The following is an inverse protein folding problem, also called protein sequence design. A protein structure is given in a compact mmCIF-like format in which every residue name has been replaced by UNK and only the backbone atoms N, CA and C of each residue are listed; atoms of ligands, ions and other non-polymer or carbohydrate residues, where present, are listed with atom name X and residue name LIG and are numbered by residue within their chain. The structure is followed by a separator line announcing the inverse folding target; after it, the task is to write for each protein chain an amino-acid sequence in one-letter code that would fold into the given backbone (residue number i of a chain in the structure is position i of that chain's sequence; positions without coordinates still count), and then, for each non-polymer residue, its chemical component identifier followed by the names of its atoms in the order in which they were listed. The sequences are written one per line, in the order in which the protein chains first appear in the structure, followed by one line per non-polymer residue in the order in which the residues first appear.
data_IF_394417624061
#
_entry.id   IF_394417624061
#
_cell.length_a   1.000
_cell.length_b   1.000
_cell.length_c   1.000
_cell.angle_alpha   90.00
_cell.angle_beta   90.00
_cell.angle_gamma   90.00
#
_symmetry.space_group_name_H-M   'P 1'
#
loop_
_entity.id
_entity.type
_entity.pdbx_description
1 polymer ?
#
# COMPACT_ATOMS: atom_id res chain seq x y z
N UNK A 1 0.75 13.36 31.61
CA UNK A 1 1.38 14.02 30.77
C UNK A 1 2.64 13.32 30.54
N UNK A 2 2.74 12.32 29.57
CA UNK A 2 3.95 11.45 29.44
C UNK A 2 4.35 12.23 28.73
N UNK A 3 5.36 12.92 28.41
CA UNK A 3 6.35 13.26 27.27
C UNK A 3 6.74 12.28 26.86
N UNK A 4 6.00 11.84 25.25
CA UNK A 4 5.90 11.21 24.41
C UNK A 4 7.26 11.57 23.53
N UNK A 5 8.68 10.63 23.47
CA UNK A 5 9.84 10.81 22.50
C UNK A 5 8.91 10.62 21.22
N UNK A 6 9.25 11.78 20.94
CA UNK A 6 8.73 12.30 19.27
C UNK A 6 10.10 11.56 18.24
N UNK A 7 10.57 10.99 19.13
CA UNK A 7 11.99 10.12 18.63
C UNK A 7 11.82 8.81 17.61
N UNK A 8 11.17 8.85 16.20
CA UNK A 8 11.16 7.61 15.81
C UNK A 8 12.57 6.76 15.69
N UNK A 9 12.61 5.69 15.67
CA UNK A 9 13.90 5.28 15.20
C UNK A 9 14.38 5.77 13.57
N UNK A 10 15.81 6.09 13.65
CA UNK A 10 16.36 6.66 12.10
C UNK A 10 15.52 5.34 10.98
N UNK A 11 15.23 6.00 9.81
CA UNK A 11 14.35 5.71 9.04
C UNK A 11 15.00 6.44 7.55
N UNK A 12 15.09 5.24 6.65
CA UNK A 12 15.09 6.09 5.36
C UNK A 12 13.85 6.22 4.52
N UNK A 13 13.10 7.54 4.25
CA UNK A 13 12.10 7.73 3.83
C UNK A 13 11.88 8.73 2.41
N UNK A 14 11.20 8.00 1.60
CA UNK A 14 11.21 8.65 0.09
C UNK A 14 9.62 9.07 -0.07
N UNK A 15 9.28 10.34 -0.88
CA UNK A 15 7.73 10.41 -1.56
C UNK A 15 7.39 9.70 -2.36
N UNK A 16 6.75 9.01 -2.29
CA UNK A 16 6.19 8.14 -3.31
C UNK A 16 4.72 8.77 -3.80
N UNK A 17 4.93 8.67 -5.29
CA UNK A 17 3.58 9.60 -5.97
C UNK A 17 3.01 8.66 -7.26
N UNK A 18 2.04 9.27 -7.46
CA UNK A 18 1.37 8.45 -8.70
C UNK A 18 0.70 10.10 -9.11
N UNK A 19 1.38 10.36 -10.05
CA UNK A 19 1.45 11.47 -10.92
C UNK A 19 -0.29 11.68 -11.76
N UNK A 20 -0.97 12.60 -12.33
CA UNK A 20 -1.85 12.56 -12.55
C UNK A 20 -1.38 12.60 -14.70
N UNK A 21 -2.10 11.86 -15.42
CA UNK A 21 -1.56 11.84 -16.61
C UNK A 21 -1.51 13.13 -17.32
N UNK A 22 -0.70 13.30 -18.75
CA UNK A 22 -0.16 14.49 -19.21
C UNK A 22 -1.42 14.46 -19.98
N UNK A 23 -1.88 16.13 -21.06
CA UNK A 23 -1.12 17.25 -19.83
C UNK A 23 -1.66 17.35 -18.31
N UNK A 24 -0.51 17.73 -17.82
CA UNK A 24 -0.49 18.08 -16.00
C UNK A 24 -0.21 19.45 -15.38
N UNK A 25 -0.95 20.02 -15.00
CA UNK A 25 -0.73 21.21 -14.42
C UNK A 25 0.10 21.18 -13.41
N UNK A 26 0.01 19.80 -12.67
CA UNK A 26 0.70 19.77 -11.37
C UNK A 26 2.20 18.97 -11.85
N UNK A 27 2.43 18.28 -13.10
CA UNK A 27 3.37 17.68 -13.59
C UNK A 27 4.41 19.11 -14.34
N UNK A 28 3.02 20.53 -14.61
CA UNK A 28 4.09 21.29 -15.11
C UNK A 28 5.09 22.41 -13.95
N UNK A 29 4.11 22.41 -13.04
CA UNK A 29 4.24 23.27 -11.88
C UNK A 29 5.82 22.46 -10.82
N UNK A 30 5.90 21.14 -10.91
CA UNK A 30 6.68 20.41 -10.37
C UNK A 30 8.06 20.74 -11.44
N UNK A 31 7.56 20.35 -12.63
CA UNK A 31 9.24 20.09 -13.79
C UNK A 31 9.24 21.91 -13.48
N UNK A 32 9.01 23.18 -13.02
CA UNK A 32 9.54 24.32 -12.76
C UNK A 32 10.62 24.16 -11.83
N UNK A 33 10.27 23.51 -10.77
CA UNK A 33 11.29 23.17 -9.40
C UNK A 33 12.14 22.17 -9.07
N UNK A 34 11.59 21.31 -9.91
CA UNK A 34 12.58 19.79 -9.84
C UNK A 34 13.75 20.10 -11.18
N UNK A 35 13.85 20.98 -11.59
CA UNK A 35 14.94 21.37 -12.56
C UNK A 35 16.11 21.63 -11.24
N UNK A 36 15.78 21.51 -9.84
CA UNK A 36 17.40 21.67 -8.99
C UNK A 36 16.94 20.42 -8.97
N UNK A 37 18.26 19.66 -9.06
CA UNK A 37 19.30 17.96 -8.94
C UNK A 37 18.73 17.69 -7.53
N UNK A 38 17.88 17.31 -6.71
CA UNK A 38 17.69 17.15 -5.52
C UNK A 38 16.42 16.47 -5.21
N UNK A 39 15.36 16.21 -5.97
CA UNK A 39 14.28 15.89 -5.76
C UNK A 39 13.50 14.62 -6.84
N UNK A 40 13.81 13.64 -6.23
CA UNK A 40 13.77 11.97 -7.20
C UNK A 40 12.16 11.57 -6.73
N UNK A 41 11.40 11.96 -7.30
CA UNK A 41 9.99 11.28 -6.96
C UNK A 41 9.59 9.79 -6.92
N UNK A 42 9.03 8.89 -6.26
CA UNK A 42 9.14 7.51 -6.40
C UNK A 42 7.97 7.21 -6.74
N UNK A 43 7.74 6.68 -8.17
CA UNK A 43 6.37 5.99 -8.88
C UNK A 43 5.59 5.14 -7.84
N UNK A 44 4.67 5.17 -7.65
CA UNK A 44 3.86 4.53 -6.78
C UNK A 44 3.66 2.60 -7.27
N UNK A 45 3.89 2.63 -8.37
CA UNK A 45 4.09 1.22 -8.92
C UNK A 45 5.47 0.87 -8.15
N UNK A 46 6.63 1.37 -8.52
CA UNK A 46 7.80 0.79 -8.23
C UNK A 46 8.29 0.77 -6.95
N UNK A 47 7.40 1.69 -6.06
CA UNK A 47 7.48 1.88 -4.27
C UNK A 47 7.12 0.34 -4.07
N UNK A 48 5.79 -0.13 -4.48
CA UNK A 48 5.00 -1.05 -4.60
C UNK A 48 5.66 -2.68 -4.82
N UNK A 49 6.68 -2.51 -5.94
CA UNK A 49 7.26 -3.35 -6.64
C UNK A 49 8.16 -4.02 -5.62
N UNK A 50 9.20 -2.72 -5.21
CA UNK A 50 10.13 -2.17 -4.65
C UNK A 50 9.69 -3.18 -3.04
N UNK A 51 8.54 -2.79 -2.42
CA UNK A 51 8.22 -3.79 -1.15
C UNK A 51 8.03 -4.87 -1.51
N UNK A 52 7.50 -5.26 -2.44
CA UNK A 52 6.81 -6.53 -3.09
C UNK A 52 8.50 -7.65 -2.88
N UNK A 53 9.47 -7.27 -3.45
CA UNK A 53 10.70 -7.99 -3.68
C UNK A 53 11.51 -7.78 -2.80
N UNK A 54 11.84 -7.06 -1.53
CA UNK A 54 11.65 -7.08 -0.42
C UNK A 54 11.33 -8.05 1.00
N UNK A 55 9.97 -8.38 0.55
CA UNK A 55 9.65 -9.67 1.52
C UNK A 55 9.75 -10.66 1.56
N UNK A 56 9.94 -11.48 2.62
CA UNK A 56 10.66 -12.66 2.91
C UNK A 56 9.89 -14.00 3.36
N UNK A 57 9.27 -13.28 4.42
CA UNK A 57 8.56 -14.27 5.15
C UNK A 57 6.64 -13.60 5.15
N UNK A 58 6.18 -12.75 5.32
CA UNK A 58 5.07 -11.72 5.27
C UNK A 58 5.58 -11.37 3.97
N UNK A 59 4.10 -10.94 3.00
CA UNK A 59 3.73 -9.29 2.36
C UNK A 59 2.39 -9.24 2.73
N UNK A 60 2.42 -7.88 3.29
CA UNK A 60 0.72 -7.60 3.65
C UNK A 60 0.77 -6.12 2.88
N UNK A 61 -0.69 -6.43 2.30
CA UNK A 61 -1.13 -5.25 1.76
C UNK A 61 -2.87 -5.10 2.28
N UNK A 62 -2.87 -3.96 2.69
CA UNK A 62 -4.33 -3.51 3.86
C UNK A 62 -4.35 -2.40 2.69
N UNK A 63 -5.80 -2.19 2.34
CA UNK A 63 -6.46 -1.22 1.33
C UNK A 63 -8.18 -1.59 1.85
N UNK A 64 -8.84 0.12 1.41
CA UNK A 64 -10.25 -0.63 1.68
C UNK A 64 -10.79 -0.91 0.43
N UNK A 65 -10.09 -0.19 -0.58
CA UNK A 65 -11.15 -0.21 -1.53
C UNK A 65 -10.61 -0.71 -2.96
N UNK A 66 -10.48 -1.64 -3.82
CA UNK A 66 -10.16 -2.54 -5.17
C UNK A 66 -11.22 -2.66 -6.23
N UNK A 67 -10.74 -2.52 -7.75
CA UNK A 67 -10.87 -2.76 -8.95
C UNK A 67 -10.38 -3.76 -9.73
N UNK A 68 -10.99 -3.92 -10.92
CA UNK A 68 -10.44 -5.32 -11.79
C UNK A 68 -8.93 -4.92 -11.43
N UNK A 69 -8.28 -3.46 -11.79
CA UNK A 69 -7.12 -3.58 -12.19
C UNK A 69 -5.77 -3.00 -11.47
N UNK A 70 -6.53 -2.79 -10.47
CA UNK A 70 -5.64 -2.80 -8.43
C UNK A 70 -5.87 -4.79 -8.32
N UNK A 71 -7.09 -5.14 -8.40
CA UNK A 71 -6.71 -6.51 -8.10
C UNK A 71 -5.37 -7.69 -9.29
N UNK A 72 -5.49 -7.22 -9.87
CA UNK A 72 -4.72 -7.51 -11.32
C UNK A 72 -3.07 -7.09 -10.48
N UNK A 73 -2.98 -5.73 -10.39
CA UNK A 73 -1.84 -5.33 -9.63
C UNK A 73 -1.53 -5.81 -8.38
N UNK A 74 -1.97 -6.69 -7.27
CA UNK A 74 -2.26 -6.46 -6.17
C UNK A 74 -1.54 -8.16 -6.53
N UNK A 75 -2.18 -8.57 -7.45
CA UNK A 75 -1.74 -10.21 -8.05
C UNK A 75 -0.36 -10.31 -8.29
N UNK A 76 0.43 -9.11 -9.22
CA UNK A 76 1.73 -9.01 -9.47
C UNK A 76 2.67 -8.93 -8.49
N UNK A 77 2.01 -8.03 -7.26
CA UNK A 77 3.02 -8.01 -5.89
C UNK A 77 3.01 -9.16 -5.45
N UNK A 78 2.16 -9.91 -5.24
CA UNK A 78 1.89 -11.25 -4.29
C UNK A 78 2.16 -12.38 -4.85
N UNK A 79 2.66 -12.83 -6.73
CA UNK A 79 3.29 -13.34 -7.21
C UNK A 79 4.49 -13.38 -7.66
N UNK A 80 5.23 -12.11 -7.22
CA UNK A 80 6.25 -11.54 -7.52
C UNK A 80 7.28 -11.77 -6.22
N UNK A 81 6.67 -11.82 -5.47
CA UNK A 81 7.52 -11.87 -3.92
C UNK A 81 7.80 -13.44 -3.57
N UNK A 82 9.03 -13.25 -2.61
CA UNK A 82 9.36 -14.77 -2.14
C UNK A 82 8.75 -15.00 -0.92
N UNK A 83 8.12 -14.07 -0.35
CA UNK A 83 7.06 -14.46 1.07
C UNK A 83 6.45 -15.69 1.06
N UNK A 84 6.38 -16.41 1.77
CA UNK A 84 5.38 -17.71 1.96
C UNK A 84 3.61 -16.74 2.70
N UNK A 85 3.92 -16.33 3.07
CA UNK A 85 2.76 -15.21 3.91
C UNK A 85 2.22 -14.19 3.21
N UNK A 86 1.24 -14.16 1.86
CA UNK A 86 0.79 -13.21 1.16
C UNK A 86 -0.92 -12.56 1.81
N UNK A 87 -0.58 -11.97 2.64
CA UNK A 87 -1.94 -11.38 3.45
C UNK A 87 -2.06 -9.54 2.78
N UNK A 88 -4.16 -9.86 2.16
CA UNK A 88 -4.58 -9.21 1.87
C UNK A 88 -5.60 -9.03 3.02
N UNK A 89 -5.61 -7.61 3.57
CA UNK A 89 -6.65 -7.08 4.91
C UNK A 89 -7.58 -5.82 3.56
N UNK A 90 -8.97 -6.25 3.38
CA UNK A 90 -10.02 -5.36 2.35
C UNK A 90 -11.02 -4.91 3.56
N UNK A 91 -11.93 -4.02 3.24
CA UNK A 91 -12.71 -3.59 3.36
C UNK A 91 -14.00 -4.55 3.32
N UNK A 92 -14.22 -4.85 2.65
CA UNK A 92 -15.40 -5.98 1.58
C UNK A 92 -14.85 -6.39 0.62
N UNK A 93 -14.52 -8.06 0.78
CA UNK A 93 -14.31 -9.15 0.30
C UNK A 93 -15.37 -9.49 -0.60
N UNK A 94 -16.58 -8.97 -1.12
CA UNK A 94 -16.90 -8.90 -2.26
C UNK A 94 -16.52 -8.53 -3.12
N UNK A 95 -15.87 -7.16 -3.31
CA UNK A 95 -15.32 -6.52 -3.81
C UNK A 95 -14.59 -7.13 -5.22
N UNK A 96 -13.60 -8.26 -4.32
CA UNK A 96 -12.76 -9.13 -5.52
C UNK A 96 -13.74 -10.09 -6.61
N UNK A 97 -15.24 -10.57 -6.08
CA UNK A 97 -15.80 -10.93 -6.89
C UNK A 97 -16.11 -10.32 -7.74
N UNK A 98 -16.53 -8.82 -7.54
CA UNK A 98 -16.76 -7.48 -8.80
C UNK A 98 -15.85 -7.39 -9.89
N UNK A 99 -14.31 -7.81 -9.39
CA UNK A 99 -13.15 -7.93 -10.02
C UNK A 99 -13.00 -8.91 -11.47
N UNK A 100 -13.84 -9.93 -11.91
CA UNK A 100 -13.79 -10.83 -12.76
C UNK A 100 -12.74 -11.78 -12.61
N UNK A 101 -11.86 -12.14 -13.93
CA UNK A 101 -10.68 -12.74 -13.72
C UNK A 101 -9.19 -12.11 -12.73
N UNK A 102 -9.31 -11.17 -12.83
CA UNK A 102 -8.30 -10.35 -12.04
C UNK A 102 -8.45 -10.92 -10.24
N UNK A 103 -9.82 -10.38 -9.91
CA UNK A 103 -10.15 -10.75 -8.45
C UNK A 103 -9.48 -12.45 -8.31
N UNK A 104 -10.53 -13.68 -9.19
CA UNK A 104 -9.79 -14.93 -9.23
C UNK A 104 -8.56 -15.08 -9.08
N UNK A 105 -7.36 -14.44 -9.53
CA UNK A 105 -6.26 -14.13 -9.64
C UNK A 105 -5.60 -13.59 -8.30
N UNK A 106 -5.87 -12.59 -8.11
CA UNK A 106 -5.45 -12.42 -6.93
C UNK A 106 -6.17 -13.41 -5.78
N UNK A 107 -7.18 -13.87 -5.85
CA UNK A 107 -7.46 -14.72 -4.65
C UNK A 107 -6.53 -16.29 -4.17
N UNK A 108 -6.08 -16.21 -5.91
CA UNK A 108 -5.49 -17.50 -5.52
C UNK A 108 -3.64 -17.60 -5.68
N UNK A 109 -3.31 -16.31 -5.72
CA UNK A 109 -1.87 -15.43 -5.11
C UNK A 109 -1.62 -15.09 -3.58
N UNK A 110 -2.90 -14.69 -2.56
CA UNK A 110 -3.47 -14.69 -1.60
C UNK A 110 -2.81 -15.58 -0.77
N UNK A 111 -2.13 -15.84 0.10
CA UNK A 111 -2.38 -16.84 0.98
C UNK A 111 -3.57 -16.81 2.30
N UNK A 112 -3.89 -15.32 2.23
CA UNK A 112 -5.09 -15.22 3.55
C UNK A 112 -5.37 -14.09 2.72
N UNK A 113 -7.02 -13.71 3.44
CA UNK A 113 -7.89 -12.45 2.73
C UNK A 113 -8.53 -12.37 4.20
N UNK A 114 -8.54 -10.89 4.70
CA UNK A 114 -9.28 -10.68 5.50
C UNK A 114 -10.24 -9.23 5.11
N UNK A 115 -11.32 -10.15 5.89
CA UNK A 115 -12.44 -9.01 5.24
C UNK A 115 -12.54 -8.09 6.91
N UNK A 116 -12.34 -6.67 6.65
CA UNK A 116 -11.95 -5.91 7.77
C UNK A 116 -12.95 -4.37 7.68
N UNK A 117 -14.20 -4.95 7.76
CA UNK A 117 -15.27 -3.77 8.16
C UNK A 117 -16.80 -4.18 7.76
N UNK A 118 -17.19 -5.45 7.92
CA UNK A 118 -18.26 -5.98 8.36
C UNK A 118 -19.28 -4.84 7.33
N UNK A 119 -20.58 -6.15 7.72
CA UNK A 119 -22.22 -5.55 7.08
C UNK A 119 -22.49 -4.60 7.85
N UNK A 120 -21.62 -3.88 9.39
CA UNK A 120 -22.52 -3.64 10.35
C UNK A 120 -21.59 -2.18 10.33
N UNK A 121 -21.84 -1.06 10.49
CA UNK A 121 -21.47 0.55 10.56
C UNK A 121 -20.79 0.78 11.65
N UNK A 122 -21.81 0.04 12.97
CA UNK A 122 -21.14 -0.12 14.33
C UNK A 122 -19.86 -0.68 14.80
N UNK A 123 -19.21 -1.38 13.65
CA UNK A 123 -17.98 -2.11 13.70
C UNK A 123 -16.71 -1.21 13.36
N UNK A 124 -15.62 -1.18 14.01
CA UNK A 124 -14.18 -0.64 13.34
C UNK A 124 -13.93 -1.56 12.31
N UNK A 125 -13.58 0.44 11.24
CA UNK A 125 -13.04 0.08 9.84
C UNK A 125 -12.04 1.01 9.77
N UNK A 126 -11.30 0.67 8.29
CA UNK A 126 -9.99 1.48 8.43
C UNK A 126 -10.18 2.36 7.08
N UNK A 127 -9.69 3.29 7.07
CA UNK A 127 -9.29 3.97 5.72
C UNK A 127 -7.40 4.30 5.00
N UNK A 128 -7.01 3.38 6.29
CA UNK A 128 -5.48 3.43 5.84
C UNK A 128 -5.11 2.53 4.49
N UNK A 129 -4.10 2.69 4.01
CA UNK A 129 -3.25 2.04 2.23
C UNK A 129 -2.26 2.23 2.99
N UNK A 130 -1.53 0.71 3.18
CA UNK A 130 -0.43 -0.05 3.53
C UNK A 130 0.11 -1.18 2.97
N UNK A 131 1.10 -0.71 2.20
CA UNK A 131 1.76 -2.33 1.66
C UNK A 131 3.28 -2.40 2.92
N UNK A 132 3.45 -3.60 3.07
CA UNK A 132 4.11 -4.34 4.18
C UNK A 132 4.73 -5.48 4.12
N UNK A 133 6.01 -5.34 3.89
CA UNK A 133 7.37 -6.23 3.94
C UNK A 133 7.90 -6.28 5.08
N UNK A 134 7.27 -7.61 5.36
CA UNK A 134 8.05 -8.29 7.01
C UNK A 134 7.55 -7.14 7.48
N UNK A 135 8.94 -6.56 8.36
CA UNK A 135 8.67 -5.24 9.20
C UNK A 135 10.11 -4.30 8.63
N UNK A 136 10.42 -4.66 7.34
CA UNK A 136 11.90 -3.72 7.08
C UNK A 136 11.73 -2.55 6.13
N UNK A 137 10.41 -2.98 5.37
CA UNK A 137 9.70 -1.92 4.73
C UNK A 137 8.43 -1.63 4.13
N UNK A 138 7.87 -0.19 3.80
CA UNK A 138 6.35 -0.31 4.23
C UNK A 138 6.18 0.90 3.40
N UNK A 139 5.14 1.07 2.56
CA UNK A 139 4.43 1.90 1.73
C UNK A 139 3.43 2.53 3.12
N UNK A 140 3.17 3.76 3.04
CA UNK A 140 2.12 4.26 4.35
C UNK A 140 1.54 5.42 2.79
N UNK A 141 0.19 5.46 2.82
CA UNK A 141 -0.36 6.72 1.80
C UNK A 141 -1.64 6.36 1.54
N UNK A 142 -2.22 7.28 0.25
CA UNK A 142 -3.84 7.78 -0.02
C UNK A 142 -3.85 6.64 -0.90
N UNK A 143 -3.03 5.83 -1.75
CA UNK A 143 -2.99 4.96 -2.63
C UNK A 143 -4.29 3.64 -2.78
N UNK A 144 -5.25 3.58 -3.17
CA UNK A 144 -6.12 2.56 -2.65
C UNK A 144 -5.71 1.59 -4.49
N UNK A 145 -6.34 0.33 -4.18
CA UNK A 145 -5.82 -0.39 -5.29
C UNK A 145 -6.86 -0.24 -6.64
N UNK A 146 -7.03 1.13 -7.22
CA UNK A 146 -8.08 1.30 -8.28
C UNK A 146 -7.34 1.68 -9.41
N UNK A 147 -8.06 1.69 -10.21
CA UNK A 147 -7.55 2.10 -11.90
C UNK A 147 -6.73 3.39 -11.77
N UNK A 148 -7.91 4.46 -11.26
CA UNK A 148 -7.16 5.41 -10.67
C UNK A 148 -6.14 6.21 -10.00
N UNK A 149 -6.53 4.89 -8.78
CA UNK A 149 -4.71 5.61 -7.95
C UNK A 149 -3.63 4.97 -8.54
N UNK A 150 -3.66 3.87 -9.04
CA UNK A 150 -2.43 3.35 -10.09
C UNK A 150 -2.12 4.44 -11.50
N UNK A 151 -2.94 5.24 -11.97
CA UNK A 151 -2.51 5.84 -13.45
C UNK A 151 -3.56 7.41 -13.85
N UNK A 152 -4.11 7.72 -12.55
CA UNK A 152 -4.62 8.98 -12.51
C UNK A 152 -4.82 10.10 -11.61
N UNK A 153 -5.07 9.36 -10.68
CA UNK A 153 -4.96 10.11 -9.24
C UNK A 153 -3.60 10.99 -9.15
N UNK A 154 -3.85 12.04 -8.64
CA UNK A 154 -2.41 12.53 -7.63
C UNK A 154 -2.59 11.16 -6.37
N UNK A 155 -1.86 10.29 -6.14
CA UNK A 155 -1.58 9.69 -5.01
C UNK A 155 -0.37 10.09 -4.20
N UNK A 156 -0.32 10.38 -2.83
CA UNK A 156 1.14 10.29 -2.20
C UNK A 156 0.99 9.58 -0.99
N UNK A 157 1.96 9.22 -0.77
CA UNK A 157 2.56 8.38 0.59
C UNK A 157 4.28 8.59 1.15
N UNK A 158 4.56 8.04 1.63
CA UNK A 158 5.88 7.36 2.25
C UNK A 158 6.42 6.18 1.38
N UNK A 159 7.22 5.97 1.09
CA UNK A 159 8.35 4.55 1.27
C UNK A 159 9.09 4.62 2.29
N UNK A 160 8.79 3.68 3.51
CA UNK A 160 9.83 3.94 5.03
C UNK A 160 10.52 2.69 5.18
N UNK A 161 12.00 2.48 5.43
CA UNK A 161 12.88 1.97 5.47
C UNK A 161 13.51 1.47 6.99
N UNK A 162 13.69 0.27 7.32
CA UNK A 162 14.29 0.59 8.72
C UNK A 162 13.28 0.35 9.62
N UNK A 163 14.18 0.38 11.17
CA UNK A 163 13.68 0.30 12.08
C UNK A 163 12.10 0.88 12.43
N UNK A 164 11.86 2.12 11.77
CA UNK A 164 10.60 2.79 12.11
C UNK A 164 9.36 1.75 10.85
N UNK A 165 9.85 1.29 10.61
CA UNK A 165 8.44 0.04 10.03
C UNK A 165 8.08 -1.02 10.98
N UNK A 166 8.67 -1.12 12.32
CA UNK A 166 8.32 -1.98 13.06
C UNK A 166 6.77 -1.01 13.81
N UNK A 167 6.57 -0.20 13.85
CA UNK A 167 5.26 0.62 14.46
C UNK A 167 4.34 -0.01 13.54
N UNK A 168 4.53 0.43 12.33
CA UNK A 168 3.49 0.14 11.03
C UNK A 168 3.00 -1.53 11.15
N UNK A 169 4.25 -2.38 11.60
CA UNK A 169 4.17 -3.78 11.97
C UNK A 169 2.93 -4.22 12.31
N UNK A 170 3.23 -3.49 13.83
CA UNK A 170 2.90 -3.82 15.10
C UNK A 170 0.95 -3.44 14.81
N UNK A 171 0.80 -2.12 14.24
CA UNK A 171 -0.48 -1.72 14.08
C UNK A 171 -1.00 -2.89 13.04
N UNK A 172 -0.47 -3.08 11.72
CA UNK A 172 -1.21 -4.11 11.09
C UNK A 172 -1.23 -5.70 11.59
N UNK A 173 -0.11 -6.07 12.72
CA UNK A 173 -0.48 -7.55 13.24
C UNK A 173 -1.98 -6.91 14.22
N UNK A 174 -1.86 -6.28 14.73
CA UNK A 174 -3.12 -6.48 15.62
C UNK A 174 -4.35 -5.94 15.24
N UNK A 175 -4.46 -5.29 13.91
CA UNK A 175 -5.17 -5.74 12.93
C UNK A 175 -5.74 -6.95 12.20
N UNK A 176 -4.88 -7.38 11.65
CA UNK A 176 -5.09 -8.91 11.44
C UNK A 176 -5.32 -10.04 12.74
N UNK A 177 -4.96 -9.59 14.26
CA UNK A 177 -5.06 -10.46 15.28
C UNK A 177 -6.53 -10.12 15.35
N UNK A 178 -7.20 -8.98 15.30
CA UNK A 178 -8.60 -8.27 15.78
C UNK A 178 -9.33 -8.88 14.75
N UNK A 179 -9.58 -9.66 13.60
CA UNK A 179 -10.48 -9.99 12.54
C UNK A 179 -10.46 -11.73 12.60
#
# INVERSE_FOLDING_TARGET
MTREVLISPKATARLVVTMPPEPSRLGGALAEDIASDYVTLTPTTDAFRHIASLARERLTIMVPYIDSVGADWAAEMFEGTTAAERTLVIRDAAQLGRCGSPGRRLKRAATRIIDYGGADLSQETFHAKIVLADGIAAYVGSANLLRRSKMANLECGMLVEGPAVQAVKVLLDAVISAA
#
